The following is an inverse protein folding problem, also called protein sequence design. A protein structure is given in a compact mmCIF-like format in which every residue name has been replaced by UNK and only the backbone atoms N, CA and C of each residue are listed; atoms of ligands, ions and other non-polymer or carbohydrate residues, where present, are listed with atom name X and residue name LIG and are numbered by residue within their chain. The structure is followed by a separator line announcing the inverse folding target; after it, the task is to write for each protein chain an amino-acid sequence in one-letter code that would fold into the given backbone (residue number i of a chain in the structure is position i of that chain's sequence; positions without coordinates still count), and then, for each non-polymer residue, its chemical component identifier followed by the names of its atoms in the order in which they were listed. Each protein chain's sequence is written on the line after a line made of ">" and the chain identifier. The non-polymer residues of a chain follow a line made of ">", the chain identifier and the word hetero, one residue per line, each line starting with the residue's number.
data_IF_580347270433
#
_entry.id   IF_580347270433
#
_cell.length_a   1.000
_cell.length_b   1.000
_cell.length_c   1.000
_cell.angle_alpha   90.00
_cell.angle_beta   90.00
_cell.angle_gamma   90.00
#
_symmetry.space_group_name_H-M   'P 1'
#
loop_
_entity.id
_entity.type
_entity.pdbx_description
1 polymer ?
#
# COMPACT_ATOMS: atom_id res chain seq x y z
N UNK A 1 29.44 16.15 5.59
CA UNK A 1 29.30 15.13 6.13
C UNK A 1 28.13 14.21 5.34
N UNK A 2 28.25 13.58 5.27
CA UNK A 2 27.40 12.26 4.86
C UNK A 2 26.11 12.39 5.54
N UNK A 3 25.37 12.40 4.82
CA UNK A 3 23.74 12.73 5.66
C UNK A 3 23.33 10.69 6.56
N UNK A 4 22.84 11.12 7.34
CA UNK A 4 22.58 9.59 7.78
C UNK A 4 21.67 8.64 6.77
N UNK A 5 21.78 7.39 6.90
CA UNK A 5 21.15 6.57 5.60
C UNK A 5 19.54 6.67 6.23
N UNK A 6 19.29 6.62 5.03
CA UNK A 6 17.68 6.74 4.82
C UNK A 6 17.31 5.08 4.24
N UNK A 7 16.80 4.35 4.63
CA UNK A 7 16.82 3.02 4.50
C UNK A 7 14.47 2.73 3.93
N UNK A 8 14.50 3.28 2.75
CA UNK A 8 12.93 3.09 2.16
C UNK A 8 12.55 1.50 1.63
N UNK A 9 11.63 1.49 1.73
CA UNK A 9 10.88 0.22 0.81
C UNK A 9 9.37 0.84 1.24
N UNK A 10 8.61 0.29 0.08
CA UNK A 10 6.72 0.80 -0.62
C UNK A 10 5.99 -0.34 -0.79
N UNK A 11 4.91 -0.39 -0.07
CA UNK A 11 3.91 -1.44 -0.40
C UNK A 11 2.70 -0.54 -0.63
N UNK A 12 1.78 -1.02 -0.85
CA UNK A 12 0.61 -0.68 -0.84
C UNK A 12 -0.41 -1.43 0.44
N UNK A 13 -1.55 -0.94 0.90
CA UNK A 13 -1.98 -2.08 2.03
C UNK A 13 -2.39 -3.03 1.03
N UNK A 14 -1.87 -4.02 1.92
CA UNK A 14 -1.58 -5.54 1.30
C UNK A 14 -1.95 -6.46 2.13
N UNK A 15 -3.13 -7.20 2.51
CA UNK A 15 -4.03 -7.80 3.57
C UNK A 15 -4.20 -6.87 4.75
N UNK A 16 -4.89 -7.20 5.54
CA UNK A 16 -5.52 -6.47 6.79
C UNK A 16 -4.49 -6.59 7.73
N UNK A 17 -4.22 -8.33 7.83
CA UNK A 17 -2.86 -8.43 8.26
C UNK A 17 -1.80 -8.85 7.09
N UNK A 18 -0.63 -8.03 7.13
CA UNK A 18 -0.12 -7.68 5.94
C UNK A 18 1.04 -9.16 5.29
N UNK A 19 0.89 -9.01 3.94
CA UNK A 19 1.41 -10.51 3.56
C UNK A 19 2.95 -10.76 3.78
N UNK A 20 3.20 -11.72 4.14
CA UNK A 20 4.89 -12.04 4.42
C UNK A 20 6.04 -11.65 3.65
N UNK A 21 5.23 -11.17 2.43
CA UNK A 21 6.35 -10.80 1.95
C UNK A 21 6.58 -9.50 2.25
N UNK A 22 5.46 -8.39 2.90
CA UNK A 22 5.43 -7.16 3.56
C UNK A 22 6.31 -7.16 4.36
N UNK A 23 5.97 -8.74 5.70
CA UNK A 23 6.79 -8.56 6.72
C UNK A 23 8.07 -8.70 6.42
N UNK A 24 8.58 -10.19 5.42
CA UNK A 24 9.83 -9.98 4.88
C UNK A 24 10.93 -8.46 4.86
N UNK A 25 9.86 -7.33 4.32
CA UNK A 25 10.72 -6.13 4.17
C UNK A 25 10.77 -5.50 5.25
N UNK A 26 10.16 -5.45 5.97
CA UNK A 26 10.25 -5.11 7.84
C UNK A 26 11.24 -5.39 8.13
N UNK A 27 11.44 -6.91 8.29
CA UNK A 27 12.59 -7.76 8.91
C UNK A 27 13.77 -6.97 8.04
N UNK A 28 13.86 -6.79 6.87
CA UNK A 28 15.19 -6.77 5.93
C UNK A 28 15.70 -5.28 6.24
N UNK A 29 14.19 -4.34 6.93
CA UNK A 29 14.73 -3.10 6.77
C UNK A 29 15.30 -2.75 8.22
N UNK A 30 15.08 -3.69 9.32
CA UNK A 30 15.50 -3.49 10.55
C UNK A 30 16.61 -4.18 10.93
N UNK A 31 17.05 -5.45 9.78
CA UNK A 31 18.10 -5.96 10.10
C UNK A 31 19.10 -5.24 9.56
N UNK A 32 18.92 -4.47 7.84
CA UNK A 32 19.84 -3.04 7.89
C UNK A 32 20.16 -2.39 8.25
N UNK A 33 19.55 -1.54 9.12
CA UNK A 33 19.48 -0.77 10.62
C UNK A 33 20.14 -0.64 11.54
N UNK A 34 19.88 -2.38 11.84
CA UNK A 34 21.14 -2.54 12.91
C UNK A 34 22.75 -2.36 12.24
N UNK A 35 22.61 -3.11 10.87
CA UNK A 35 23.95 -3.07 10.34
C UNK A 35 24.38 -1.31 10.04
N UNK A 36 24.06 -0.60 9.08
CA UNK A 36 24.40 0.57 8.97
C UNK A 36 24.00 1.87 9.76
N UNK A 37 22.98 1.79 10.80
CA UNK A 37 22.62 2.79 11.15
C UNK A 37 21.12 3.54 10.50
N UNK A 38 20.73 4.74 11.05
CA UNK A 38 19.73 5.56 10.09
C UNK A 38 18.56 5.66 9.82
N UNK A 39 17.42 5.92 9.34
CA UNK A 39 16.40 6.01 9.15
C UNK A 39 15.33 4.69 8.63
N UNK A 40 14.78 4.12 8.75
CA UNK A 40 13.34 3.75 8.26
C UNK A 40 12.27 4.11 7.84
N UNK A 41 12.04 4.08 6.71
CA UNK A 41 10.68 4.63 5.87
C UNK A 41 10.20 3.81 5.35
N UNK A 42 8.94 3.44 5.67
CA UNK A 42 7.87 2.77 4.82
C UNK A 42 6.90 3.21 4.17
N UNK A 43 6.97 3.58 2.79
CA UNK A 43 6.32 4.23 2.12
C UNK A 43 4.72 4.04 1.73
N UNK A 44 4.15 4.40 1.90
CA UNK A 44 2.83 3.67 2.17
C UNK A 44 1.92 4.05 0.74
N UNK A 45 1.87 2.83 -0.11
CA UNK A 45 0.91 3.17 -1.32
C UNK A 45 -0.15 3.21 -1.82
N UNK A 46 -0.75 4.00 -0.21
CA UNK A 46 -2.60 4.29 -0.26
C UNK A 46 -3.24 4.49 -1.16
N UNK A 47 -2.78 5.39 -1.91
CA UNK A 47 -2.90 5.98 -3.84
C UNK A 47 -3.41 4.79 -4.23
N UNK A 48 -3.23 3.85 -4.46
CA UNK A 48 -3.13 2.97 -5.21
C UNK A 48 -4.77 2.27 -4.87
N UNK A 49 -5.36 1.65 -6.18
CA UNK A 49 -6.90 1.28 -6.30
C UNK A 49 -7.14 0.15 -6.16
N UNK A 50 -6.35 -0.83 -6.38
CA UNK A 50 -6.36 -1.87 -6.54
C UNK A 50 -7.38 -2.86 -5.13
N UNK A 51 -8.12 -3.22 -5.04
CA UNK A 51 -9.13 -3.87 -3.84
C UNK A 51 -8.87 -5.28 -3.94
N UNK A 52 -7.39 -6.42 -4.35
CA UNK A 52 -7.39 -7.31 -4.41
C UNK A 52 -6.13 -7.68 -3.85
N UNK A 53 -5.45 -6.47 -3.86
CA UNK A 53 -4.00 -6.25 -2.93
C UNK A 53 -4.66 -6.35 -1.41
N UNK A 54 -5.65 -5.98 -0.66
CA UNK A 54 -6.06 -6.35 0.67
C UNK A 54 -6.52 -7.57 0.73
N UNK A 55 -6.28 -8.46 0.16
CA UNK A 55 -6.87 -9.96 0.11
C UNK A 55 -5.70 -10.29 0.98
N UNK A 56 -6.48 -11.34 2.21
CA UNK A 56 -5.55 -11.78 3.79
C UNK A 56 -6.07 -13.08 3.58
N UNK A 57 -5.33 -13.78 2.80
CA UNK A 57 -5.25 -15.58 2.66
C UNK A 57 -4.41 -15.65 4.31
N UNK A 58 -5.45 -16.36 5.32
CA UNK A 58 -4.75 -17.54 6.06
C UNK A 58 -5.21 -18.84 6.32
N UNK A 59 -4.74 -19.93 7.28
CA UNK A 59 -4.58 -21.02 7.02
C UNK A 59 -5.00 -21.28 8.35
N UNK A 60 -6.34 -22.27 8.35
CA UNK A 60 -7.18 -22.83 9.58
C UNK A 60 -6.03 -23.67 10.38
N UNK A 61 -6.19 -23.15 11.97
CA UNK A 61 -5.18 -23.42 13.03
C UNK A 61 -4.88 -25.35 13.21
N UNK A 62 -6.34 -25.62 12.39
CA UNK A 62 -5.98 -27.43 12.95
C UNK A 62 -6.22 -28.08 11.48
N UNK A 63 -6.42 -27.77 10.62
CA UNK A 63 -6.25 -28.45 9.32
C UNK A 63 -5.13 -27.60 7.97
N UNK A 64 -5.22 -26.71 8.20
CA UNK A 64 -3.85 -25.60 7.19
C UNK A 64 -4.58 -25.50 5.82
N UNK A 65 -5.57 -25.38 5.81
CA UNK A 65 -6.29 -25.12 4.94
C UNK A 65 -6.60 -23.59 5.10
N UNK A 66 -5.90 -22.85 3.41
CA UNK A 66 -6.01 -21.57 3.06
C UNK A 66 -7.71 -21.35 3.03
N UNK A 67 -7.82 -20.02 3.66
CA UNK A 67 -9.09 -18.90 2.93
C UNK A 67 -8.94 -17.40 2.71
N UNK A 68 -8.63 -17.19 2.45
CA UNK A 68 -8.66 -15.87 1.41
C UNK A 68 -10.32 -14.88 2.24
N UNK A 69 -9.74 -14.11 2.93
CA UNK A 69 -10.22 -12.98 3.67
C UNK A 69 -10.15 -11.57 2.32
N UNK A 70 -11.68 -10.87 2.47
CA UNK A 70 -11.10 -9.41 1.92
C UNK A 70 -12.14 -8.71 2.83
N UNK A 71 -11.98 -7.02 2.18
CA UNK A 71 -12.95 -5.86 2.83
C UNK A 71 -13.92 -6.07 1.67
N UNK A 72 -15.07 -5.59 2.40
CA UNK A 72 -15.99 -5.22 1.38
C UNK A 72 -16.23 -4.30 1.44
N UNK A 73 -16.50 -3.12 0.39
CA UNK A 73 -16.42 -1.75 -0.02
C UNK A 73 -18.18 -1.47 0.19
N UNK A 74 -18.35 0.22 0.15
CA UNK A 74 -19.49 0.71 0.59
C UNK A 74 -20.06 0.91 -0.78
N UNK A 75 -19.72 0.48 -1.71
CA UNK A 75 -20.37 0.63 -3.05
C UNK A 75 -19.37 0.02 -4.32
N UNK A 76 -20.02 0.08 -5.63
CA UNK A 76 -18.96 -0.68 -6.52
C UNK A 76 -18.06 0.36 -7.20
N UNK A 77 -18.19 1.87 -6.92
CA UNK A 77 -17.59 3.01 -7.47
C UNK A 77 -16.52 2.38 -6.79
N UNK A 78 -16.53 2.89 -5.50
CA UNK A 78 -15.63 2.63 -4.56
C UNK A 78 -13.99 1.15 -4.58
N UNK A 79 -15.23 0.50 -4.68
CA UNK A 79 -14.30 -0.85 -4.63
C UNK A 79 -13.89 -1.10 -6.11
N UNK A 80 -14.18 -0.17 -7.49
CA UNK A 80 -13.68 -0.56 -8.52
C UNK A 80 -12.22 0.69 -8.75
N UNK A 81 -12.77 1.84 -8.37
CA UNK A 81 -11.97 3.21 -8.82
C UNK A 81 -11.70 4.04 -7.74
N UNK A 82 -12.12 4.16 -6.79
CA UNK A 82 -11.65 4.83 -5.47
C UNK A 82 -10.04 3.99 -4.85
N UNK A 83 -8.91 4.99 -4.83
CA UNK A 83 -7.90 4.95 -3.61
C UNK A 83 -8.37 4.17 -2.45
N UNK A 84 -7.29 3.95 -2.11
CA UNK A 84 -7.16 3.03 -1.09
C UNK A 84 -7.51 3.38 0.25
N UNK A 85 -7.14 4.86 0.23
CA UNK A 85 -7.31 5.59 1.49
C UNK A 85 -8.20 6.22 1.33
N UNK A 86 -9.39 6.13 0.36
CA UNK A 86 -10.55 6.50 0.39
C UNK A 86 -11.45 5.70 0.13
N UNK A 87 -11.29 3.89 0.09
CA UNK A 87 -12.56 2.94 0.40
C UNK A 87 -12.84 2.82 1.51
N UNK A 88 -14.12 3.18 1.62
CA UNK A 88 -14.94 3.01 2.85
C UNK A 88 -15.29 1.51 3.46
N UNK A 89 -15.27 1.11 4.72
CA UNK A 89 -15.67 0.04 4.81
C UNK A 89 -17.59 -0.02 5.43
N UNK A 90 -18.08 -1.05 5.05
CA UNK A 90 -19.35 -0.69 5.56
C UNK A 90 -19.53 -1.18 7.23
N UNK A 91 -20.57 -0.65 7.21
CA UNK A 91 -20.83 -0.63 8.94
C UNK A 91 -20.89 -2.49 9.05
N UNK A 92 -20.32 -2.99 10.16
CA UNK A 92 -20.75 -4.51 10.60
C UNK A 92 -19.73 -5.36 9.90
N UNK A 93 -19.06 -4.93 9.37
CA UNK A 93 -17.49 -5.71 8.43
C UNK A 93 -16.66 -6.30 9.37
N UNK A 94 -16.30 -5.57 10.13
CA UNK A 94 -15.43 -5.71 11.43
C UNK A 94 -15.83 -6.97 11.94
N UNK A 95 -16.93 -6.85 12.89
CA UNK A 95 -17.72 -7.32 13.79
C UNK A 95 -18.16 -8.81 12.83
N UNK A 96 -18.32 -9.02 11.78
CA UNK A 96 -18.57 -10.01 10.99
C UNK A 96 -17.49 -11.31 10.25
N UNK A 97 -15.88 -10.45 10.12
CA UNK A 97 -14.83 -10.60 9.80
C UNK A 97 -14.21 -11.07 11.07
N UNK A 98 -14.29 -10.28 12.02
CA UNK A 98 -13.76 -10.99 13.32
C UNK A 98 -14.55 -12.42 14.29
N UNK A 99 -15.78 -12.57 14.06
CA UNK A 99 -16.01 -14.20 14.18
C UNK A 99 -15.96 -14.93 13.99
N UNK A 100 -14.98 -15.31 11.97
CA UNK A 100 -14.17 -15.97 11.77
C UNK A 100 -13.47 -15.95 11.98
N UNK A 101 -12.45 -14.96 12.53
CA UNK A 101 -10.78 -15.25 12.93
C UNK A 101 -10.43 -16.15 13.66
N UNK A 102 -11.15 -16.60 14.87
CA UNK A 102 -10.16 -17.64 15.73
C UNK A 102 -10.29 -18.92 15.59
N UNK A 103 -10.50 -19.38 14.62
CA UNK A 103 -10.40 -20.34 13.71
C UNK A 103 -8.51 -20.22 12.55
N UNK A 104 -8.23 -19.04 12.46
CA UNK A 104 -7.13 -18.80 12.02
C UNK A 104 -6.01 -18.19 12.41
N UNK A 105 -6.49 -17.42 13.38
CA UNK A 105 -5.29 -16.43 14.12
C UNK A 105 -5.43 -16.41 15.84
N UNK A 106 -4.45 -16.57 16.63
CA UNK A 106 -4.51 -16.58 18.01
C UNK A 106 -5.26 -15.13 18.34
N UNK A 107 -5.64 -15.74 19.93
CA UNK A 107 -6.73 -14.72 20.57
C UNK A 107 -6.29 -13.19 20.71
N UNK A 108 -5.26 -13.10 20.62
CA UNK A 108 -4.25 -11.46 20.74
C UNK A 108 -4.86 -10.98 19.23
N UNK A 109 -4.51 -11.56 18.12
CA UNK A 109 -4.95 -10.87 16.63
C UNK A 109 -6.62 -10.82 16.38
N UNK A 110 -7.03 -11.84 17.00
CA UNK A 110 -8.50 -11.52 17.25
C UNK A 110 -8.95 -10.24 17.75
N UNK A 111 -8.29 -10.08 18.80
CA UNK A 111 -8.47 -8.78 19.99
C UNK A 111 -7.84 -7.40 19.36
N UNK A 112 -6.75 -7.89 18.76
CA UNK A 112 -6.14 -6.37 17.80
C UNK A 112 -7.01 -6.25 16.57
N UNK A 113 -7.84 -6.92 15.83
CA UNK A 113 -8.56 -6.90 14.95
C UNK A 113 -9.77 -5.62 15.34
N UNK A 114 -10.22 -6.33 16.41
CA UNK A 114 -11.35 -6.04 17.15
C UNK A 114 -11.07 -5.01 17.63
N UNK A 115 -10.19 -4.52 17.93
CA UNK A 115 -9.93 -2.91 18.64
C UNK A 115 -9.21 -1.95 17.69
N UNK A 116 -9.64 -2.31 16.19
CA UNK A 116 -9.54 -1.32 14.94
C UNK A 116 -10.37 -0.42 14.62
N UNK A 117 -10.12 0.70 14.85
CA UNK A 117 -11.32 1.80 14.25
C UNK A 117 -10.37 2.70 13.42
N UNK A 118 -11.50 2.38 11.99
CA UNK A 118 -10.78 3.12 10.72
C UNK A 118 -12.01 2.51 9.77
N UNK A 119 -12.48 3.91 8.92
CA UNK A 119 -13.05 4.26 7.89
C UNK A 119 -12.80 3.72 6.57
N UNK A 120 -11.56 3.74 6.58
CA UNK A 120 -10.89 3.06 5.30
C UNK A 120 -9.85 2.10 5.15
N UNK A 121 -10.31 1.01 3.89
CA UNK A 121 -9.00 0.20 3.85
C UNK A 121 -7.81 0.57 4.13
N UNK A 122 -7.68 1.62 3.86
CA UNK A 122 -5.71 1.89 4.01
C UNK A 122 -5.30 1.92 5.17
N UNK A 123 -6.50 2.78 6.08
CA UNK A 123 -6.39 3.05 7.70
C UNK A 123 -6.57 2.17 8.33
N UNK A 124 -7.40 1.13 8.04
CA UNK A 124 -7.42 -0.27 8.78
C UNK A 124 -6.02 -0.93 8.74
N UNK A 125 -5.97 -1.06 7.88
CA UNK A 125 -4.62 -2.09 7.78
C UNK A 125 -3.54 -1.59 8.13
N UNK A 126 -3.16 -0.38 8.34
CA UNK A 126 -2.33 0.75 8.69
C UNK A 126 -2.27 0.62 10.47
N UNK A 127 -3.64 0.29 10.98
CA UNK A 127 -3.43 0.36 12.60
C UNK A 127 -3.24 -0.93 12.57
N UNK A 128 -3.57 -2.00 12.19
CA UNK A 128 -3.59 -2.64 12.65
C UNK A 128 -1.76 -3.57 12.59
N UNK A 129 -1.25 -3.30 11.68
CA UNK A 129 0.16 -3.26 11.62
C UNK A 129 0.67 -2.48 12.51
N UNK A 130 0.24 -1.43 13.27
CA UNK A 130 0.97 -0.67 14.02
C UNK A 130 0.39 -1.74 15.67
N UNK A 131 -0.83 -1.90 15.45
CA UNK A 131 -1.46 -3.13 16.74
C UNK A 131 -0.40 -4.07 16.78
N UNK A 132 0.29 -4.62 15.43
CA UNK A 132 0.97 -5.68 14.99
C UNK A 132 2.77 -5.83 15.81
N UNK A 133 3.08 -4.27 16.10
CA UNK A 133 4.44 -3.62 16.45
C UNK A 133 5.31 -3.73 14.99
N UNK A 134 4.85 -3.69 14.02
CA UNK A 134 5.21 -3.53 12.81
C UNK A 134 6.25 -2.20 12.54
N UNK A 135 5.61 -1.58 13.34
CA UNK A 135 6.11 0.20 12.38
C UNK A 135 6.50 0.43 13.65
N UNK A 136 6.96 0.36 14.61
CA UNK A 136 7.88 0.73 15.60
C UNK A 136 9.18 1.11 15.12
N UNK A 137 9.44 2.43 15.28
CA UNK A 137 11.08 3.19 15.12
C UNK A 137 10.74 2.99 13.39
N UNK A 138 9.48 3.45 13.13
CA UNK A 138 9.94 3.22 11.36
C UNK A 138 8.92 4.79 11.25
N UNK A 139 9.02 5.45 10.83
CA UNK A 139 8.61 7.08 9.73
C UNK A 139 7.15 6.20 8.21
N UNK A 140 6.11 6.23 9.28
CA UNK A 140 5.45 6.03 7.77
C UNK A 140 4.88 7.52 7.03
N UNK A 141 4.96 7.52 5.57
CA UNK A 141 4.81 8.38 4.51
C UNK A 141 3.84 7.88 3.88
N UNK A 142 2.82 8.32 3.20
CA UNK A 142 1.65 8.17 2.54
C UNK A 142 1.84 8.63 1.23
N UNK A 143 1.65 7.79 0.18
CA UNK A 143 1.37 8.51 -1.64
C UNK A 143 0.38 9.36 -1.40
N UNK A 144 -0.72 9.16 -0.78
CA UNK A 144 -1.56 9.89 -0.51
C UNK A 144 -1.98 11.63 0.15
N UNK A 145 -0.86 11.65 0.88
CA UNK A 145 -0.53 12.83 1.02
C UNK A 145 -0.12 14.17 0.21
N UNK A 146 -1.30 15.16 0.24
CA UNK A 146 -1.47 15.84 -0.32
C UNK A 146 0.49 16.81 -0.27
N UNK A 147 0.51 16.97 1.11
CA UNK A 147 1.96 18.08 0.83
C UNK A 147 2.89 17.24 0.12
N UNK A 148 2.68 15.43 0.57
CA UNK A 148 4.11 14.99 -0.33
C UNK A 148 3.80 15.13 -1.95
N UNK A 149 2.44 15.20 -2.38
CA UNK A 149 2.67 15.06 -3.81
C UNK A 149 2.43 16.08 -4.34
N UNK A 150 2.60 17.75 -3.41
CA UNK A 150 2.82 18.41 -3.86
C UNK A 150 4.63 18.72 -3.96
N UNK A 151 5.19 18.29 -3.16
CA UNK A 151 6.26 18.42 -2.80
C UNK A 151 7.33 17.81 -4.22
N UNK A 152 6.67 16.64 -4.56
CA UNK A 152 6.88 15.75 -5.72
C UNK A 152 7.31 15.83 -6.86
N UNK A 153 8.29 15.79 -7.88
CA UNK A 153 8.40 16.33 -9.01
C UNK A 153 7.27 15.74 -10.06
N UNK A 154 6.96 16.73 -10.71
CA UNK A 154 6.30 16.45 -12.10
C UNK A 154 6.52 15.14 -12.65
N UNK A 155 5.60 14.38 -13.16
CA UNK A 155 5.41 12.95 -13.84
C UNK A 155 4.60 13.26 -14.83
N UNK A 156 5.10 12.22 -15.93
CA UNK A 156 3.74 12.32 -17.42
C UNK A 156 3.09 11.26 -17.37
N UNK A 157 3.05 10.28 -16.59
CA UNK A 157 2.24 8.91 -16.34
C UNK A 157 1.96 8.63 -14.86
N UNK A 158 0.41 9.55 -15.02
CA UNK A 158 -0.29 9.67 -13.43
C UNK A 158 -1.64 9.17 -12.95
N UNK A 159 -2.03 9.28 -12.37
CA UNK A 159 -3.37 9.42 -11.64
C UNK A 159 -3.86 10.43 -11.00
N UNK A 160 -4.96 10.93 -11.04
CA UNK A 160 -5.56 12.26 -10.52
C UNK A 160 -6.96 12.11 -9.44
N UNK A 161 -6.98 11.80 -8.23
CA UNK A 161 -8.47 11.84 -7.77
C UNK A 161 -8.89 12.65 -8.14
N UNK A 162 -10.32 12.82 -8.44
CA UNK A 162 -11.15 13.34 -8.88
C UNK A 162 -12.85 13.22 -8.50
N UNK A 163 -13.70 13.84 -8.54
CA UNK A 163 -15.09 13.45 -8.11
C UNK A 163 -15.70 12.66 -9.04
N UNK A 164 -16.41 12.03 -9.34
CA UNK A 164 -17.06 10.83 -9.97
C UNK A 164 -18.70 10.34 -9.19
N UNK A 165 -19.74 10.83 -9.42
CA UNK A 165 -21.13 10.25 -9.02
C UNK A 165 -21.21 10.24 -7.24
N UNK A 166 -20.35 11.52 -6.87
CA UNK A 166 -20.49 11.33 -5.70
C UNK A 166 -19.04 10.67 -4.59
N UNK A 167 -18.33 10.05 -5.18
CA UNK A 167 -17.05 9.15 -4.70
C UNK A 167 -16.07 9.83 -5.34
N UNK A 168 -14.64 10.21 -4.33
CA UNK A 168 -13.47 10.06 -4.79
C UNK A 168 -12.99 8.87 -5.19
N UNK A 169 -12.20 9.04 -6.64
CA UNK A 169 -11.80 7.97 -7.56
C UNK A 169 -10.81 8.68 -8.19
N UNK A 170 -9.85 7.36 -8.41
CA UNK A 170 -8.33 7.83 -9.12
C UNK A 170 -8.23 7.55 -10.72
N UNK A 171 -8.47 8.16 -11.12
CA UNK A 171 -8.69 8.58 -12.86
C UNK A 171 -6.88 8.69 -13.18
N UNK A 172 -7.13 7.76 -14.78
CA UNK A 172 -5.05 8.18 -15.41
C UNK A 172 -5.87 8.91 -15.85
N UNK A 173 -4.60 9.54 -16.33
CA UNK A 173 -4.24 10.74 -16.86
C UNK A 173 -4.19 9.95 -18.74
N UNK A 174 -4.54 10.23 -19.92
CA UNK A 174 -4.66 9.65 -21.15
C UNK A 174 -3.83 10.70 -21.68
N UNK A 175 -3.06 9.92 -22.51
CA UNK A 175 -1.96 10.95 -23.58
C UNK A 175 -2.75 12.13 -24.45
N UNK A 176 -4.03 11.75 -24.51
CA UNK A 176 -4.90 13.00 -24.78
C UNK A 176 -5.21 14.28 -24.00
N UNK A 177 -5.05 13.95 -23.28
CA UNK A 177 -5.29 14.94 -21.87
C UNK A 177 -6.43 14.72 -21.20
N UNK A 178 -7.54 13.68 -21.41
CA UNK A 178 -8.08 13.52 -20.80
C UNK A 178 -8.08 12.08 -19.42
N UNK A 179 -9.04 12.63 -18.54
CA UNK A 179 -8.92 11.87 -17.06
C UNK A 179 -9.98 10.22 -17.52
N UNK A 180 -9.29 8.75 -17.50
CA UNK A 180 -10.38 8.04 -17.55
C UNK A 180 -10.69 7.13 -16.47
N UNK A 181 -11.55 6.54 -16.31
CA UNK A 181 -11.68 5.24 -15.52
C UNK A 181 -11.50 3.77 -15.97
N UNK A 182 -10.76 3.38 -15.63
CA UNK A 182 -10.63 1.31 -16.60
C UNK A 182 -12.01 0.39 -16.17
N UNK A 183 -12.83 0.20 -16.88
CA UNK A 183 -13.74 -0.60 -16.64
C UNK A 183 -13.20 -2.52 -16.48
N UNK A 184 -11.76 -2.19 -17.46
CA UNK A 184 -11.71 -3.88 -17.25
C UNK A 184 -12.08 -3.91 -18.91
N UNK A 185 -10.76 -4.88 -19.11
CA UNK A 185 -10.69 -5.39 -20.87
C UNK A 185 -10.30 -3.94 -21.70
N UNK A 186 -10.22 -3.63 -22.83
CA UNK A 186 -10.51 -2.94 -23.53
C UNK A 186 -11.47 -1.36 -23.37
N UNK A 187 -12.23 -1.33 -21.77
CA UNK A 187 -13.23 -0.27 -21.96
C UNK A 187 -12.59 0.69 -20.60
N UNK A 188 -13.04 1.72 -20.84
CA UNK A 188 -13.13 2.91 -20.68
C UNK A 188 -13.89 4.03 -20.34
N UNK A 189 -14.33 4.59 -19.05
CA UNK A 189 -14.99 5.37 -19.23
C UNK A 189 -14.20 7.09 -19.03
N UNK A 190 -14.52 7.91 -19.72
CA UNK A 190 -13.94 9.24 -20.38
C UNK A 190 -14.51 9.99 -19.24
N UNK A 191 -14.04 10.50 -17.67
CA UNK A 191 -14.72 11.86 -17.26
C UNK A 191 -14.66 13.38 -17.79
N UNK A 192 -15.24 13.83 -17.33
CA UNK A 192 -15.57 15.19 -17.36
C UNK A 192 -14.05 16.31 -17.12
N UNK A 193 -13.68 17.13 -18.29
CA UNK A 193 -12.73 17.98 -17.68
C UNK A 193 -12.93 18.78 -16.29
N UNK A 194 -12.02 18.37 -15.80
CA UNK A 194 -11.58 18.86 -13.98
C UNK A 194 -10.44 19.31 -13.81
N UNK A 195 -10.31 20.77 -13.54
CA UNK A 195 -9.17 21.58 -13.30
C UNK A 195 -8.57 20.51 -11.71
N UNK A 196 -7.48 20.17 -11.64
CA UNK A 196 -6.97 19.43 -10.51
C UNK A 196 -5.66 20.23 -10.51
N UNK A 197 -4.87 19.80 -8.88
CA UNK A 197 -3.42 20.72 -8.73
C UNK A 197 -2.72 19.12 -8.63
N UNK A 198 -1.39 19.52 -8.27
CA UNK A 198 -0.30 18.88 -7.56
C UNK A 198 -0.45 17.82 -6.42
N UNK A 199 -1.12 18.11 -5.08
CA UNK A 199 -1.73 17.38 -4.27
C UNK A 199 -3.00 16.49 -4.62
N UNK A 200 -3.18 16.11 -5.74
CA UNK A 200 -4.58 15.12 -6.57
C UNK A 200 -3.28 14.25 -7.23
N UNK A 201 -2.16 14.49 -7.61
CA UNK A 201 -1.43 13.62 -8.61
C UNK A 201 -0.92 12.40 -7.39
N UNK A 202 -1.31 11.03 -8.31
CA UNK A 202 -0.30 9.64 -7.54
C UNK A 202 0.60 8.86 -8.82
N UNK A 203 1.24 8.41 -8.40
CA UNK A 203 2.18 7.77 -9.52
C UNK A 203 1.72 6.46 -10.39
N UNK A 204 2.09 6.33 -12.02
CA UNK A 204 1.58 4.96 -12.38
C UNK A 204 3.07 4.03 -11.22
N UNK A 205 3.13 2.81 -12.10
CA UNK A 205 3.93 1.55 -11.17
C UNK A 205 5.61 2.69 -11.53
N UNK A 206 5.37 2.83 -13.15
CA UNK A 206 6.59 3.08 -14.12
C UNK A 206 6.92 4.27 -13.21
N UNK A 207 6.14 5.42 -12.76
CA UNK A 207 7.15 6.37 -12.58
C UNK A 207 6.56 6.47 -11.04
N UNK A 208 6.48 5.91 -10.17
CA UNK A 208 6.30 5.35 -8.86
C UNK A 208 7.96 6.05 -8.37
N UNK A 209 9.13 5.13 -8.54
CA UNK A 209 10.23 5.71 -8.38
C UNK A 209 10.79 6.85 -8.01
N UNK A 210 11.14 7.39 -9.06
CA UNK A 210 11.59 8.72 -9.30
C UNK A 210 10.60 10.34 -8.63
N UNK A 211 9.01 9.89 -8.46
CA UNK A 211 8.20 10.20 -7.98
C UNK A 211 8.50 10.41 -6.71
N UNK A 212 8.73 8.87 -5.81
CA UNK A 212 8.62 9.17 -4.54
C UNK A 212 10.41 9.44 -3.58
N UNK A 213 11.37 9.16 -5.30
CA UNK A 213 12.84 9.58 -4.81
C UNK A 213 13.25 10.84 -4.66
N UNK A 214 12.41 11.66 -5.70
CA UNK A 214 12.21 13.36 -5.63
C UNK A 214 11.64 13.85 -4.36
N UNK A 215 11.47 13.29 -3.34
CA UNK A 215 10.87 13.74 -1.96
C UNK A 215 11.75 13.21 -0.83
N UNK A 216 11.70 11.67 -0.89
CA UNK A 216 12.30 11.11 0.40
C UNK A 216 13.99 11.21 0.32
N UNK A 217 14.59 10.90 -0.84
CA UNK A 217 15.77 10.79 -1.16
C UNK A 217 16.66 9.83 -0.35
N UNK A 218 16.44 8.56 -0.31
CA UNK A 218 16.56 7.46 0.11
C UNK A 218 17.86 6.88 -0.07
N UNK A 219 19.29 6.65 0.63
CA UNK A 219 19.96 6.19 0.01
C UNK A 219 19.95 4.43 -0.03
N UNK A 220 18.91 3.60 0.51
CA UNK A 220 18.90 2.41 0.61
C UNK A 220 17.28 1.95 0.07
N UNK A 221 17.04 0.99 -0.52
CA UNK A 221 15.86 0.31 -1.20
C UNK A 221 15.63 -1.05 -0.89
N UNK A 222 14.84 -1.41 -0.33
CA UNK A 222 14.27 -3.11 -0.37
C UNK A 222 13.10 -3.14 -1.14
N UNK A 223 13.80 -3.62 -1.77
CA UNK A 223 12.96 -4.20 -3.01
C UNK A 223 12.06 -5.84 -3.28
N UNK A 224 10.82 -5.91 -3.39
CA UNK A 224 10.58 -7.52 -3.30
C UNK A 224 10.75 -8.41 -4.63
N UNK A 225 11.13 -9.39 -4.25
CA UNK A 225 11.09 -10.35 -5.70
C UNK A 225 10.82 -10.31 -6.47
N UNK A 226 9.58 -9.72 -6.67
CA UNK A 226 9.16 -9.13 -8.58
C UNK A 226 9.38 -8.04 -8.40
N UNK A 227 9.29 -7.26 -7.59
CA UNK A 227 9.41 -5.28 -7.92
C UNK A 227 10.72 -5.28 -8.72
N UNK A 228 12.29 -5.65 -8.08
CA UNK A 228 13.28 -5.65 -9.22
C UNK A 228 12.93 -5.92 -10.83
N UNK A 229 12.46 -6.73 -11.02
CA UNK A 229 12.15 -6.81 -12.32
C UNK A 229 11.68 -5.78 -13.16
N UNK A 230 10.93 -4.26 -12.61
CA UNK A 230 10.40 -3.67 -13.64
C UNK A 230 10.77 -2.22 -13.20
N UNK A 231 11.61 -2.27 -11.67
CA UNK A 231 12.47 -1.03 -11.04
C UNK A 231 13.68 -0.62 -12.24
N UNK A 232 12.82 0.52 -12.99
CA UNK A 232 14.01 1.02 -13.48
C UNK A 232 15.31 1.88 -12.77
N UNK A 233 16.38 1.11 -12.14
CA UNK A 233 17.07 1.88 -11.83
C UNK A 233 18.04 3.31 -12.35
N UNK A 234 18.04 3.81 -14.02
CA UNK A 234 18.04 4.65 -14.06
C UNK A 234 17.30 6.25 -13.60
N UNK A 235 16.21 5.52 -12.59
CA UNK A 235 15.24 6.89 -12.30
C UNK A 235 15.85 7.27 -10.57
N UNK A 236 16.81 6.38 -10.20
CA UNK A 236 17.29 6.90 -9.09
C UNK A 236 18.55 5.81 -8.91
N UNK A 237 19.68 6.54 -9.91
CA UNK A 237 20.77 5.43 -9.59
C UNK A 237 21.55 6.53 -8.71
N UNK A 238 21.14 6.75 -7.41
CA UNK A 238 21.82 7.05 -5.85
C UNK A 238 21.94 6.00 -5.26
N UNK A 239 20.71 5.02 -5.85
CA UNK A 239 20.11 4.12 -4.51
C UNK A 239 20.71 2.85 -4.38
N UNK A 240 21.09 2.54 -3.05
CA UNK A 240 21.66 0.95 -3.24
C UNK A 240 19.96 0.00 -2.94
N UNK A 241 19.94 -1.08 -3.67
CA UNK A 241 18.94 -1.58 -4.17
C UNK A 241 19.48 -2.50 -3.54
N UNK A 242 18.47 -3.66 -2.91
CA UNK A 242 18.36 -4.58 -1.47
C UNK A 242 17.89 -5.51 -1.97
N UNK A 243 17.26 -6.57 -2.25
CA UNK A 243 16.47 -7.57 -2.11
C UNK A 243 15.86 -8.23 -0.64
N UNK A 244 14.38 -7.88 -0.52
CA UNK A 244 14.20 -8.39 0.83
C UNK A 244 14.34 -10.05 1.21
N UNK A 245 14.59 -10.34 2.43
CA UNK A 245 14.91 -11.52 2.52
C UNK A 245 13.88 -12.87 2.18
N UNK A 246 14.19 -13.67 1.75
CA UNK A 246 13.00 -14.50 1.39
C UNK A 246 12.15 -15.41 2.46
N UNK A 247 11.50 -15.57 2.26
CA UNK A 247 9.61 -16.15 3.06
C UNK A 247 8.93 -16.88 2.05
N UNK A 248 8.14 -18.40 3.03
CA UNK A 248 7.01 -18.97 2.92
C UNK A 248 6.45 -18.35 2.49
N UNK A 249 5.66 -18.68 1.57
CA UNK A 249 3.75 -18.80 1.63
C UNK A 249 4.12 -17.24 1.55
N UNK A 250 4.93 -16.44 0.30
CA UNK A 250 4.86 -15.46 0.29
C UNK A 250 3.74 -14.03 0.56
N UNK A 251 2.68 -14.31 -0.13
CA UNK A 251 1.23 -14.46 -0.52
C UNK A 251 0.52 -14.51 0.36
N UNK A 252 0.51 -15.17 1.38
CA UNK A 252 -0.40 -15.43 2.64
C UNK A 252 0.08 -14.29 4.25
N UNK A 253 -1.28 -14.13 4.87
CA UNK A 253 -0.74 -13.16 5.67
C UNK A 253 0.41 -13.79 7.07
N UNK A 254 1.03 -12.50 7.17
CA UNK A 254 1.79 -12.83 8.68
C UNK A 254 1.20 -12.51 10.11
N UNK A 255 1.02 -13.77 10.83
CA UNK A 255 0.48 -13.61 12.04
C UNK A 255 1.00 -14.21 13.13
N UNK A 256 2.33 -14.08 13.02
CA UNK A 256 3.62 -15.38 13.66
C UNK A 256 4.16 -14.27 14.80
N UNK A 257 4.39 -13.38 14.66
CA UNK A 257 4.38 -12.48 15.70
C UNK A 257 4.66 -12.63 17.24
#
# INVERSE_FOLDING_TARGET
>A
MNAAPLICFGQQPCGFFPRRFLFAKFATARRLQAEIGGEMVFFYHDSDHDPRETQTTLRHRKTDAPLTFNFTFQNKIQRKFSPLYAKKIPPGWRDQTARQLPAYVAARWVSAFQGIEADTVADFCLHLYRAMGLLEGIRVVRSSDPAFRQAAQPIDDYFVDVRYEGELVRARRAPTGTLQLHEGGSAYLTLPATPFTPAQISPSRDSRLRWMQSVLHCTHYIAGAGEQAYLNRADAPEITFLTRDPIDRSDEAYTDV
#
